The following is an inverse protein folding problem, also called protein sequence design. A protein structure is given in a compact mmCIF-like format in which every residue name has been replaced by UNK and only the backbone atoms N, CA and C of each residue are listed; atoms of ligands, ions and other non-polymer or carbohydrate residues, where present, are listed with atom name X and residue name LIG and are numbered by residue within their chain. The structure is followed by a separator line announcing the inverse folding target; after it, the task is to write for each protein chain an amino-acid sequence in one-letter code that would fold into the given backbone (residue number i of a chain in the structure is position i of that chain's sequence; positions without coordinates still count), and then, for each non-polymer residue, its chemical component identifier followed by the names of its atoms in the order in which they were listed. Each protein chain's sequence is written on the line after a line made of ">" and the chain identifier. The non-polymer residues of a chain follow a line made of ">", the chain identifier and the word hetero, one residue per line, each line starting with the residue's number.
data_IF_996055281308
#
_entry.id   IF_996055281308
#
_cell.length_a   1.000
_cell.length_b   1.000
_cell.length_c   1.000
_cell.angle_alpha   90.00
_cell.angle_beta   90.00
_cell.angle_gamma   90.00
#
_symmetry.space_group_name_H-M   'P 1'
#
loop_
_entity.id
_entity.type
_entity.pdbx_description
1 polymer ?
#
# COMPACT_ATOMS: atom_id res chain seq x y z
N UNK A 1 -5.95 -11.93 28.62
CA UNK A 1 -6.81 -11.04 27.68
C UNK A 1 -6.35 -11.15 26.41
N UNK A 2 -7.19 -11.31 25.54
CA UNK A 2 -7.20 -11.86 24.35
C UNK A 2 -5.80 -11.73 23.38
N UNK A 3 -5.60 -10.71 23.69
CA UNK A 3 -4.39 -9.76 23.21
C UNK A 3 -3.23 -10.19 23.26
N UNK A 4 -3.30 -10.84 24.51
CA UNK A 4 -1.55 -11.55 25.15
C UNK A 4 -1.44 -13.29 24.53
N UNK A 5 -2.75 -13.48 24.10
CA UNK A 5 -2.99 -14.74 24.22
C UNK A 5 -1.92 -15.29 22.79
N UNK A 6 -1.13 -16.18 22.26
CA UNK A 6 -0.43 -17.49 21.49
C UNK A 6 -0.77 -17.51 20.31
N UNK A 7 -2.49 -17.17 20.41
CA UNK A 7 -3.15 -17.40 19.18
C UNK A 7 -3.02 -16.32 17.89
N UNK A 8 -2.54 -17.39 16.86
CA UNK A 8 -2.03 -16.61 15.37
C UNK A 8 -3.51 -15.58 14.93
N UNK A 9 -3.21 -14.30 14.77
CA UNK A 9 -4.66 -13.78 14.37
C UNK A 9 -5.27 -14.67 12.87
N UNK A 10 -6.24 -14.77 12.64
CA UNK A 10 -6.86 -14.98 11.41
C UNK A 10 -6.80 -14.13 10.17
N UNK A 11 -6.73 -12.93 10.39
CA UNK A 11 -5.70 -11.81 9.52
C UNK A 11 -4.71 -11.23 10.21
N UNK A 12 -3.82 -10.95 8.70
CA UNK A 12 -2.78 -10.39 8.67
C UNK A 12 -3.00 -8.53 8.70
N UNK A 13 -1.95 -7.79 9.39
CA UNK A 13 -2.01 -6.36 9.06
C UNK A 13 -0.99 -5.55 9.00
N UNK A 14 -0.64 -4.51 7.98
CA UNK A 14 1.10 -4.21 7.85
C UNK A 14 1.21 -3.50 9.06
N UNK A 15 2.69 -3.25 9.09
CA UNK A 15 3.16 -2.53 10.56
C UNK A 15 3.13 -0.62 10.26
N UNK A 16 2.71 -0.46 9.08
CA UNK A 16 1.82 0.93 9.07
C UNK A 16 0.37 1.11 9.23
N UNK A 17 -0.02 0.19 9.07
CA UNK A 17 -1.62 0.36 9.98
C UNK A 17 -1.41 0.44 11.22
N UNK A 18 -0.90 -0.45 11.69
CA UNK A 18 0.14 -0.65 13.53
C UNK A 18 0.00 1.05 13.60
N UNK A 19 1.27 1.56 13.07
CA UNK A 19 1.58 2.99 13.28
C UNK A 19 0.37 4.19 13.19
N UNK A 20 -0.38 4.16 11.78
CA UNK A 20 -1.78 4.23 11.85
C UNK A 20 -2.75 4.51 13.15
N UNK A 21 -2.79 3.38 13.34
CA UNK A 21 -3.65 3.15 14.82
C UNK A 21 -3.32 4.00 15.87
N UNK A 22 -2.24 3.93 15.91
CA UNK A 22 -1.69 4.79 17.03
C UNK A 22 -1.86 6.47 17.16
N UNK A 23 -2.01 6.95 16.01
CA UNK A 23 -2.54 7.90 16.10
C UNK A 23 -3.99 8.48 16.39
N UNK A 24 -4.54 7.23 16.44
CA UNK A 24 -6.14 7.44 17.40
C UNK A 24 -6.02 7.62 18.44
N UNK A 25 -4.86 7.04 19.09
CA UNK A 25 -4.67 6.82 20.51
C UNK A 25 -4.43 8.38 21.05
N UNK A 26 -3.02 8.85 20.53
CA UNK A 26 -2.77 9.94 21.06
C UNK A 26 -4.17 11.63 20.31
N UNK A 27 -4.77 11.30 19.85
CA UNK A 27 -5.88 11.89 19.86
C UNK A 27 -7.00 11.64 20.33
N UNK A 28 -6.96 10.69 21.12
CA UNK A 28 -8.28 9.92 22.24
C UNK A 28 -7.65 10.61 23.73
N UNK A 29 -6.18 10.06 23.68
CA UNK A 29 -5.88 10.45 25.05
C UNK A 29 -5.83 12.49 24.90
N UNK A 30 -5.91 13.65 23.77
CA UNK A 30 -5.37 14.69 23.55
C UNK A 30 -7.15 14.64 24.28
N UNK A 31 -8.31 14.31 24.55
CA UNK A 31 -9.60 14.19 24.27
C UNK A 31 -9.86 13.82 25.61
N UNK A 32 -9.15 13.07 26.04
CA UNK A 32 -9.61 12.32 27.69
C UNK A 32 -8.72 13.31 28.76
N UNK A 33 -7.68 14.47 28.45
CA UNK A 33 -7.37 15.44 28.74
C UNK A 33 -7.98 16.76 28.88
N UNK A 34 -9.40 17.35 27.70
CA UNK A 34 -9.82 17.89 27.81
C UNK A 34 -10.72 17.31 28.24
N UNK A 35 -11.49 16.15 28.52
CA UNK A 35 -12.60 15.79 29.05
C UNK A 35 -12.45 15.96 30.92
N UNK A 36 -11.97 15.43 30.93
CA UNK A 36 -10.91 15.81 32.84
C UNK A 36 -10.52 17.12 32.83
N UNK A 37 -10.56 18.05 32.08
CA UNK A 37 -10.06 19.65 32.31
C UNK A 37 -12.02 20.33 32.46
N UNK A 38 -12.86 19.75 31.42
CA UNK A 38 -14.45 19.89 31.17
C UNK A 38 -15.44 19.96 32.83
N UNK A 39 -15.07 18.64 33.37
CA UNK A 39 -15.44 18.63 34.34
C UNK A 39 -17.07 17.93 33.71
N UNK A 40 -17.17 17.97 32.87
CA UNK A 40 -18.84 17.70 31.74
C UNK A 40 -19.00 15.91 31.56
N UNK A 41 -19.46 15.62 32.02
CA UNK A 41 -20.38 14.18 32.27
C UNK A 41 -20.12 14.07 30.44
N UNK A 42 -21.13 14.69 29.98
CA UNK A 42 -21.37 14.42 28.16
C UNK A 42 -19.91 14.28 27.30
N UNK A 43 -18.79 14.89 27.38
CA UNK A 43 -17.96 14.79 27.37
C UNK A 43 -16.49 13.41 27.70
N UNK A 44 -17.29 13.62 28.89
CA UNK A 44 -16.47 11.70 29.48
C UNK A 44 -16.98 10.91 29.06
N UNK A 45 -17.85 11.02 28.22
CA UNK A 45 -19.25 10.09 27.73
C UNK A 45 -18.58 9.65 26.24
N UNK A 46 -18.52 10.71 25.85
CA UNK A 46 -17.92 11.39 24.46
C UNK A 46 -16.87 10.47 24.47
N UNK A 47 -15.69 10.79 25.08
CA UNK A 47 -14.58 10.53 25.11
C UNK A 47 -14.31 8.77 25.68
N UNK A 48 -14.69 8.53 26.45
CA UNK A 48 -15.42 6.67 26.87
C UNK A 48 -15.61 5.62 25.42
N UNK A 49 -15.92 6.32 24.57
CA UNK A 49 -16.86 5.32 23.39
C UNK A 49 -15.58 5.65 22.16
N UNK A 50 -15.12 6.89 22.39
CA UNK A 50 -13.87 6.91 21.09
C UNK A 50 -12.57 6.47 21.76
N UNK A 51 -12.21 6.24 23.19
CA UNK A 51 -11.24 5.53 24.00
C UNK A 51 -11.45 3.77 23.70
N UNK A 52 -12.60 3.68 23.75
CA UNK A 52 -12.57 2.16 23.30
C UNK A 52 -12.53 1.30 22.20
N UNK A 53 -12.98 2.62 21.12
CA UNK A 53 -12.56 1.70 19.42
C UNK A 53 -11.17 2.17 19.51
N UNK A 54 -10.56 3.26 19.78
CA UNK A 54 -8.94 3.44 19.62
C UNK A 54 -8.22 2.73 20.10
N UNK A 55 -8.30 2.11 21.37
CA UNK A 55 -7.76 0.69 22.05
C UNK A 55 -8.26 -0.57 21.37
N UNK A 56 -9.25 -0.84 21.32
CA UNK A 56 -9.82 -2.08 20.40
C UNK A 56 -9.26 -2.18 18.84
N UNK A 57 -9.12 -0.57 17.89
CA UNK A 57 -8.31 -0.89 16.45
C UNK A 57 -6.78 -0.81 16.81
N UNK A 58 -6.17 -0.37 18.13
CA UNK A 58 -4.89 -0.61 18.06
C UNK A 58 -4.86 -1.84 18.47
N UNK A 59 -4.82 -2.65 19.91
CA UNK A 59 -4.65 -3.84 19.62
C UNK A 59 -4.60 -4.99 18.76
N UNK A 60 -5.62 -4.58 17.96
CA UNK A 60 -5.93 -5.71 16.91
C UNK A 60 -5.02 -5.27 15.53
N UNK A 61 -4.43 -4.52 15.39
CA UNK A 61 -3.36 -3.97 14.34
C UNK A 61 -2.52 -4.45 14.90
N UNK A 62 -2.26 -4.27 16.20
CA UNK A 62 -0.48 -4.34 16.98
C UNK A 62 -0.35 -5.94 17.12
N UNK A 63 -1.46 -6.86 17.10
CA UNK A 63 -1.47 -7.97 17.08
C UNK A 63 -1.45 -8.43 15.70
N UNK A 64 -2.39 -8.60 15.05
CA UNK A 64 -1.89 -8.36 13.31
C UNK A 64 -0.75 -8.34 12.45
N UNK A 65 -0.19 -7.10 13.11
CA UNK A 65 1.34 -6.90 12.26
C UNK A 65 2.55 -7.70 13.26
N UNK A 66 2.52 -7.71 14.39
CA UNK A 66 3.42 -8.39 15.03
C UNK A 66 3.36 -10.06 14.88
N UNK A 67 2.31 -10.52 14.57
CA UNK A 67 2.45 -11.92 14.11
C UNK A 67 2.66 -12.17 12.27
N UNK A 68 2.80 -10.95 11.59
CA UNK A 68 3.42 -11.43 10.35
C UNK A 68 4.57 -12.22 10.21
N UNK A 69 4.93 -13.63 9.28
CA UNK A 69 5.68 -14.49 9.16
C UNK A 69 7.48 -13.71 9.51
N UNK A 70 7.62 -12.78 8.41
CA UNK A 70 8.93 -11.73 8.66
C UNK A 70 9.31 -11.06 10.02
N UNK A 71 8.17 -11.23 10.83
CA UNK A 71 8.64 -10.47 12.46
C UNK A 71 9.47 -11.66 12.94
N UNK A 72 9.77 -10.97 13.52
CA UNK A 72 11.30 -11.53 14.83
C UNK A 72 10.25 -11.61 16.21
N UNK A 73 10.85 -12.98 16.69
CA UNK A 73 10.16 -13.40 17.93
C UNK A 73 10.45 -11.68 19.06
N UNK A 74 11.22 -11.50 18.99
CA UNK A 74 12.20 -10.40 19.85
C UNK A 74 10.85 -9.07 19.79
N UNK A 75 10.73 -8.79 18.58
CA UNK A 75 9.99 -7.70 18.61
C UNK A 75 8.76 -8.40 18.28
N UNK A 76 8.25 -9.39 18.23
CA UNK A 76 6.64 -9.26 18.60
C UNK A 76 6.33 -9.06 19.67
N UNK A 77 7.19 -10.11 20.97
CA UNK A 77 7.07 -9.94 22.31
C UNK A 77 7.04 -8.17 22.74
N UNK A 78 7.93 -7.29 21.66
CA UNK A 78 8.24 -5.88 22.44
C UNK A 78 6.91 -5.39 22.15
N UNK A 79 6.47 -5.70 20.95
CA UNK A 79 5.14 -4.81 20.47
C UNK A 79 3.89 -5.32 21.29
N UNK A 80 3.71 -6.66 21.52
CA UNK A 80 2.79 -7.23 22.67
C UNK A 80 2.95 -6.59 23.82
N UNK A 81 4.20 -6.50 24.60
CA UNK A 81 4.16 -5.41 25.67
C UNK A 81 4.14 -4.41 25.50
N UNK A 82 4.19 -3.50 25.20
CA UNK A 82 4.16 -2.21 24.68
C UNK A 82 2.24 -1.59 24.16
N UNK A 83 1.77 -2.97 23.67
CA UNK A 83 0.44 -2.16 22.94
C UNK A 83 -0.25 -2.60 24.49
N UNK A 84 -0.26 -3.46 25.81
CA UNK A 84 -0.27 -3.97 26.84
C UNK A 84 -0.21 -2.51 27.72
N UNK A 85 1.16 -2.09 27.93
CA UNK A 85 2.09 -0.82 28.50
C UNK A 85 1.00 0.45 28.08
N UNK A 86 0.42 0.34 26.61
CA UNK A 86 -0.21 1.57 26.06
C UNK A 86 -1.65 1.28 26.77
N UNK A 87 -2.33 0.39 26.73
CA UNK A 87 -3.65 -0.14 27.17
C UNK A 87 -3.70 0.28 28.62
N UNK A 88 -2.85 -0.78 29.41
CA UNK A 88 -2.60 -0.41 31.17
C UNK A 88 -2.64 1.66 31.25
N UNK A 89 -1.70 2.51 30.69
CA UNK A 89 -1.36 3.64 31.29
C UNK A 89 -2.68 4.52 30.79
N UNK A 90 -3.23 4.03 29.32
CA UNK A 90 -4.51 4.64 28.66
C UNK A 90 -6.25 4.11 30.02
N UNK A 91 -5.73 3.22 30.59
CA UNK A 91 -7.09 2.75 31.68
C UNK A 91 -7.12 3.84 32.59
N UNK A 92 -5.89 3.98 33.14
CA UNK A 92 -5.35 4.66 34.54
C UNK A 92 -5.80 6.09 34.25
N UNK A 93 -5.28 6.90 33.03
CA UNK A 93 -6.18 7.90 32.38
C UNK A 93 -7.34 8.22 32.35
N UNK A 94 -7.78 7.28 32.13
CA UNK A 94 -9.71 6.90 32.11
C UNK A 94 -10.24 6.99 33.84
N UNK A 95 -9.12 6.34 34.55
CA UNK A 95 -9.72 6.23 35.84
C UNK A 95 -9.58 7.17 36.76
N UNK A 96 -8.86 8.32 36.47
CA UNK A 96 -8.59 9.69 36.57
C UNK A 96 -9.41 10.95 35.90
N UNK A 97 -9.63 10.80 34.85
CA UNK A 97 -10.54 11.31 34.47
C UNK A 97 -12.01 11.12 35.11
N UNK A 98 -12.37 10.33 35.64
CA UNK A 98 -13.50 9.34 36.46
C UNK A 98 -13.22 10.17 37.79
N UNK A 99 -12.13 9.80 38.17
CA UNK A 99 -12.08 10.59 39.84
C UNK A 99 -11.96 12.13 39.46
N UNK A 100 -11.40 12.79 38.65
CA UNK A 100 -11.91 14.40 38.68
C UNK A 100 -13.46 14.66 38.30
N UNK A 101 -13.91 13.92 37.77
CA UNK A 101 -15.33 14.55 37.43
C UNK A 101 -16.19 14.12 38.76
N UNK A 102 -15.82 13.24 39.57
CA UNK A 102 -16.68 12.83 40.87
C UNK A 102 -15.93 14.35 41.98
N UNK A 103 -14.65 14.32 41.90
CA UNK A 103 -13.79 15.18 42.76
C UNK A 103 -13.16 16.41 42.11
N UNK A 104 -14.07 17.50 41.61
CA UNK A 104 -12.93 17.98 40.94
C UNK A 104 -12.16 19.46 41.60
N UNK A 105 -10.58 18.69 41.63
CA UNK A 105 -9.78 20.05 42.23
C UNK A 105 -8.94 20.18 41.21
N UNK A 106 -7.90 21.42 41.35
CA UNK A 106 -6.81 21.53 40.42
C UNK A 106 -6.06 20.79 40.73
N UNK A 107 -5.50 20.21 41.43
CA UNK A 107 -4.55 18.98 41.95
C UNK A 107 -4.71 17.99 40.64
N UNK A 108 -5.81 17.60 40.98
CA UNK A 108 -6.44 15.90 39.64
C UNK A 108 -6.16 16.36 38.61
N UNK A 109 -6.52 17.58 38.29
CA UNK A 109 -6.41 17.91 37.16
C UNK A 109 -5.13 18.67 36.30
N UNK A 110 -4.13 18.93 36.89
CA UNK A 110 -2.52 19.00 36.61
C UNK A 110 -2.36 17.69 36.75
N UNK A 111 -2.84 16.44 37.67
CA UNK A 111 -2.05 15.23 36.87
C UNK A 111 -2.22 14.68 35.61
N UNK A 112 -3.28 14.84 35.35
CA UNK A 112 -3.66 14.81 33.90
C UNK A 112 -2.26 14.58 32.75
N UNK A 113 -1.56 15.66 32.86
CA UNK A 113 -0.16 16.04 32.19
C UNK A 113 0.64 14.75 32.15
N UNK A 114 0.72 14.05 33.54
CA UNK A 114 1.88 12.93 34.03
C UNK A 114 1.13 11.53 33.00
N UNK A 115 -0.36 11.26 33.09
CA UNK A 115 -0.77 9.97 33.03
C UNK A 115 -0.82 10.37 31.02
N UNK A 116 -1.14 11.55 30.68
CA UNK A 116 -0.83 11.77 29.62
C UNK A 116 0.22 11.49 28.75
N UNK A 117 1.51 11.92 29.44
CA UNK A 117 2.38 11.47 28.75
C UNK A 117 3.14 10.13 29.18
N UNK A 118 2.58 9.28 29.99
CA UNK A 118 2.85 7.91 30.06
C UNK A 118 2.45 7.46 28.58
N UNK A 119 0.76 7.63 28.46
CA UNK A 119 0.50 6.81 27.01
C UNK A 119 1.06 7.30 25.84
N UNK A 120 1.43 8.33 26.10
CA UNK A 120 2.70 8.66 24.69
C UNK A 120 3.63 7.74 24.39
N UNK A 121 4.26 7.84 25.96
CA UNK A 121 5.94 7.13 25.94
C UNK A 121 5.77 5.72 25.17
N UNK A 122 4.27 5.06 25.73
CA UNK A 122 3.84 3.62 25.29
C UNK A 122 3.61 3.77 23.89
N UNK A 123 2.74 4.53 23.38
CA UNK A 123 2.98 5.32 21.76
C UNK A 123 4.29 5.05 21.09
N UNK A 124 4.92 5.85 21.44
CA UNK A 124 6.28 5.71 21.00
C UNK A 124 6.98 4.56 20.76
N UNK A 125 6.66 4.11 21.64
CA UNK A 125 7.87 2.35 21.65
C UNK A 125 7.11 1.52 21.11
N UNK A 126 5.27 1.66 20.88
CA UNK A 126 4.47 0.91 19.71
C UNK A 126 5.20 1.13 17.99
N UNK A 127 5.36 2.56 17.98
CA UNK A 127 5.49 3.41 17.16
C UNK A 127 7.00 2.48 16.34
N UNK A 128 8.16 2.68 17.10
CA UNK A 128 9.56 2.04 17.40
C UNK A 128 9.41 0.51 17.04
N UNK A 129 8.24 0.04 17.55
CA UNK A 129 7.97 -1.15 17.67
C UNK A 129 7.80 -2.21 16.24
N UNK A 130 6.66 -1.46 15.47
CA UNK A 130 6.16 -1.74 14.71
C UNK A 130 7.28 -1.08 12.96
N UNK A 131 8.01 -0.20 13.36
CA UNK A 131 8.91 0.25 12.70
C UNK A 131 10.07 -0.94 12.21
N UNK A 132 10.64 -1.40 13.53
CA UNK A 132 11.09 -2.77 13.70
C UNK A 132 10.31 -3.74 12.79
N UNK A 133 8.90 -3.75 12.73
CA UNK A 133 8.76 -5.19 11.98
C UNK A 133 8.95 -5.06 10.99
N UNK A 134 9.30 -3.90 9.99
CA UNK A 134 9.52 -4.28 8.65
C UNK A 134 11.00 -4.93 8.63
N UNK A 135 11.64 -4.77 9.53
CA UNK A 135 13.10 -5.95 9.06
C UNK A 135 14.39 -4.76 8.35
N UNK A 136 15.72 -5.23 8.86
CA UNK A 136 16.71 -3.87 8.57
C UNK A 136 16.25 -4.15 6.25
N UNK A 137 16.07 -5.18 5.54
CA UNK A 137 16.26 -5.43 4.33
C UNK A 137 14.54 -4.69 3.62
N UNK A 138 13.63 -4.40 4.31
CA UNK A 138 12.66 -3.34 3.88
C UNK A 138 12.92 -2.62 3.08
N UNK A 139 12.40 -2.80 1.79
CA UNK A 139 12.50 -1.27 1.08
C UNK A 139 11.32 -1.17 0.50
N UNK A 140 10.85 0.25 0.74
CA UNK A 140 9.66 0.63 0.04
C UNK A 140 9.07 0.32 -0.91
N UNK A 141 8.23 -0.38 -1.57
CA UNK A 141 7.83 -1.06 -3.05
C UNK A 141 7.14 0.60 -3.50
N UNK A 142 6.67 1.91 -2.74
CA UNK A 142 6.31 3.04 -3.52
C UNK A 142 7.86 4.14 -3.63
N UNK A 143 8.71 3.59 -3.09
CA UNK A 143 10.23 4.52 -3.36
C UNK A 143 10.60 4.21 -4.98
N UNK A 144 10.72 5.72 -5.64
CA UNK A 144 11.24 6.09 -6.81
C UNK A 144 12.25 4.89 -7.38
N UNK A 145 12.77 4.59 -6.57
CA UNK A 145 14.29 3.65 -7.42
C UNK A 145 14.21 2.64 -7.22
N UNK A 146 13.02 1.82 -6.42
CA UNK A 146 12.64 0.37 -6.23
C UNK A 146 11.71 0.20 -7.37
N UNK A 147 10.44 1.45 -8.06
CA UNK A 147 9.94 1.29 -9.03
C UNK A 147 10.61 1.42 -10.41
N UNK A 148 11.63 2.07 -10.53
CA UNK A 148 12.47 2.30 -11.30
C UNK A 148 13.54 0.93 -11.93
N UNK A 149 13.77 0.26 -10.83
CA UNK A 149 14.73 -1.57 -10.42
C UNK A 149 13.64 -2.07 -11.06
N UNK A 150 12.16 -2.50 -10.34
CA UNK A 150 11.53 -3.35 -10.57
C UNK A 150 10.76 -3.47 -12.63
N UNK A 151 10.67 -1.80 -12.65
CA UNK A 151 10.15 -1.95 -14.52
C UNK A 151 11.75 -2.29 -15.06
N UNK A 152 13.25 -1.81 -14.65
CA UNK A 152 14.54 -2.04 -15.33
C UNK A 152 14.04 -3.67 -15.79
N UNK A 153 14.24 -4.40 -14.53
CA UNK A 153 14.16 -6.05 -14.41
C UNK A 153 13.18 -6.83 -15.34
N UNK A 154 11.85 -5.97 -15.26
CA UNK A 154 11.21 -6.44 -16.11
C UNK A 154 11.17 -6.33 -17.93
N UNK A 155 11.78 -5.45 -18.50
CA UNK A 155 12.01 -4.81 -19.78
C UNK A 155 13.47 -5.72 -20.12
N UNK A 156 14.34 -5.92 -18.54
CA UNK A 156 15.36 -6.58 -19.79
C UNK A 156 14.80 -8.33 -19.63
N UNK A 157 13.59 -8.79 -18.64
CA UNK A 157 13.11 -10.36 -19.14
C UNK A 157 11.83 -9.98 -20.28
N UNK A 158 11.79 -8.99 -20.79
CA UNK A 158 11.09 -8.83 -21.74
C UNK A 158 11.59 -8.73 -23.49
N UNK A 159 13.03 -7.89 -23.16
CA UNK A 159 13.64 -7.70 -24.56
C UNK A 159 14.24 -9.40 -24.58
N UNK A 160 14.26 -9.93 -23.49
CA UNK A 160 15.39 -11.26 -23.52
C UNK A 160 14.01 -12.25 -24.14
N UNK A 161 12.64 -12.55 -23.92
CA UNK A 161 11.96 -13.29 -24.52
C UNK A 161 11.32 -12.86 -25.76
N UNK A 162 11.39 -11.73 -26.35
CA UNK A 162 11.37 -11.33 -27.75
C UNK A 162 12.69 -11.72 -28.62
N UNK A 163 14.13 -11.39 -27.94
CA UNK A 163 15.19 -12.04 -28.42
C UNK A 163 15.09 -13.71 -28.88
N UNK A 164 14.73 -14.21 -28.12
CA UNK A 164 14.03 -15.85 -27.54
C UNK A 164 13.25 -16.24 -28.68
N UNK A 165 12.35 -15.30 -28.61
CA UNK A 165 10.96 -15.31 -30.37
C UNK A 165 11.49 -14.88 -31.80
N UNK A 166 12.59 -14.04 -31.79
CA UNK A 166 12.99 -14.21 -33.25
C UNK A 166 13.93 -15.40 -33.63
N UNK A 167 15.04 -15.48 -32.48
CA UNK A 167 15.59 -16.64 -32.72
C UNK A 167 14.71 -18.27 -33.06
N UNK A 168 13.75 -18.14 -32.96
CA UNK A 168 12.16 -19.17 -33.30
C UNK A 168 12.07 -18.85 -34.60
N UNK A 169 12.14 -17.57 -35.06
CA UNK A 169 11.63 -17.51 -36.59
C UNK A 169 12.40 -17.96 -37.54
N UNK A 170 12.08 -18.38 -38.70
CA UNK A 170 12.60 -18.89 -40.12
C UNK A 170 12.38 -17.76 -40.87
N UNK A 171 12.97 -17.72 -42.09
CA UNK A 171 13.62 -16.68 -42.81
C UNK A 171 12.26 -16.64 -43.61
N UNK A 172 11.32 -15.50 -43.89
CA UNK A 172 10.58 -15.48 -45.12
C UNK A 172 10.81 -15.97 -46.11
N UNK A 173 10.10 -17.02 -46.70
CA UNK A 173 10.01 -17.86 -47.84
C UNK A 173 9.79 -16.73 -49.15
N UNK A 174 10.96 -16.40 -50.04
CA UNK A 174 10.62 -15.94 -51.25
C UNK A 174 9.31 -16.30 -51.98
N UNK A 175 8.19 -14.93 -52.27
CA UNK A 175 7.26 -15.24 -53.24
C UNK A 175 7.47 -16.35 -54.44
N UNK A 176 6.71 -17.44 -54.77
CA UNK A 176 6.91 -18.12 -55.79
C UNK A 176 6.04 -16.94 -56.89
N UNK A 177 7.11 -16.82 -57.80
CA UNK A 177 6.86 -15.41 -58.98
C UNK A 177 5.79 -17.08 -60.19
N UNK A 178 4.67 -16.78 -59.95
CA UNK A 178 4.02 -17.82 -60.32
C UNK A 178 3.98 -17.11 -61.80
N UNK A 179 4.60 -18.07 -63.04
CA UNK A 179 4.83 -17.77 -64.23
C UNK A 179 3.31 -18.45 -64.92
N UNK A 180 2.45 -16.77 -65.10
CA UNK A 180 1.59 -16.45 -65.80
C UNK A 180 2.21 -17.15 -67.13
N UNK A 181 0.73 -18.12 -67.84
CA UNK A 181 0.94 -18.65 -69.11
C UNK A 181 0.31 -17.64 -70.13
N UNK A 182 1.70 -17.12 -70.97
CA UNK A 182 1.50 -16.72 -72.35
C UNK A 182 1.10 -17.63 -73.43
N UNK A 183 -0.58 -18.00 -72.90
CA UNK A 183 -1.14 -18.91 -74.09
C UNK A 183 -1.82 -17.47 -74.54
N UNK A 184 -1.52 -16.76 -75.55
CA UNK A 184 -3.30 -15.42 -75.95
C UNK A 184 -2.53 -14.32 -76.21
N UNK A 185 -1.24 -13.55 -76.92
CA UNK A 185 -0.98 -12.56 -77.81
C UNK A 185 -0.72 -12.87 -78.99
N UNK A 186 -1.81 -12.70 -79.96
CA UNK A 186 -1.89 -13.08 -81.33
C UNK A 186 -0.79 -11.65 -81.77
N UNK A 187 -0.19 -12.09 -83.00
CA UNK A 187 0.92 -11.46 -83.21
C UNK A 187 0.52 -10.24 -84.17
N UNK A 188 1.15 -8.71 -83.73
CA UNK A 188 0.72 -7.43 -84.20
C UNK A 188 0.84 -7.42 -85.35
N UNK A 189 -0.23 -6.86 -86.49
CA UNK A 189 0.07 -6.92 -87.69
C UNK A 189 1.88 -6.04 -88.12
N UNK A 190 2.23 -6.74 -89.03
CA UNK A 190 2.85 -5.67 -90.03
C UNK A 190 2.94 -4.34 -90.36
N UNK A 191 3.75 -3.61 -90.48
CA UNK A 191 4.41 -2.08 -90.95
C UNK A 191 3.40 -1.81 -91.91
N UNK A 192 2.93 -2.78 -92.94
CA UNK A 192 2.45 -2.14 -94.31
C UNK A 192 0.83 -2.24 -93.77
N UNK A 193 0.39 -2.74 -92.76
CA UNK A 193 -1.41 -2.25 -92.53
C UNK A 193 -1.76 -0.76 -91.90
N UNK A 194 -0.40 -0.26 -91.06
CA UNK A 194 -1.11 0.80 -90.41
C UNK A 194 -0.70 2.14 -91.83
N UNK A 195 -0.37 2.11 -92.56
CA UNK A 195 -0.19 3.14 -93.56
C UNK A 195 -1.48 3.47 -94.21
N UNK A 196 -2.30 2.46 -94.16
CA UNK A 196 -3.82 3.10 -94.88
C UNK A 196 -5.02 3.93 -94.21
N UNK A 197 -4.78 4.10 -92.73
CA UNK A 197 -5.29 4.95 -92.11
C UNK A 197 -5.30 6.10 -92.21
N UNK A 198 -4.48 6.87 -91.97
CA UNK A 198 -3.74 8.59 -92.75
C UNK A 198 -4.33 9.16 -93.92
N UNK A 199 -6.01 9.35 -93.73
CA UNK A 199 -6.53 10.32 -94.95
C UNK A 199 -8.14 10.01 -94.58
N UNK A 200 -7.82 10.96 -93.28
CA UNK A 200 -9.34 12.32 -93.83
C UNK A 200 -9.63 13.02 -92.33
N UNK A 201 -9.56 13.87 -92.36
CA UNK A 201 -9.86 15.78 -91.61
C UNK A 201 -9.48 15.65 -90.39
N UNK A 202 -8.34 16.56 -90.27
CA UNK A 202 -8.12 17.86 -90.81
C UNK A 202 -9.33 19.03 -90.44
N UNK A 203 -9.02 19.56 -89.18
CA UNK A 203 -9.03 21.14 -89.10
C UNK A 203 -10.44 21.95 -88.28
N UNK A 204 -10.12 22.84 -87.44
CA UNK A 204 -11.12 23.42 -86.74
C UNK A 204 -11.85 22.84 -85.21
#
# INVERSE_FOLDING_TARGET
>A
MVFQSSEVPEKTSSPEESIRMTKGITMATAKAVAAGNSCRQEDVIATANLSRKAVADMLTACKQASFHPDVSEEVRERALRFGTECTLGYLELLEHVLLILQKPTPELKHQLASFSKRVAGAVTELIQSAEAMKGTEWVDPEDPTVIAETELLGAAASIEAAAKKLEQLKPRAKPKLTRADHRGLLPLPSVEEQAGFRRNYHVA
#
